data_IF_071023103305
#
_entry.id   IF_071023103305
#
_cell.length_a   1.000
_cell.length_b   1.000
_cell.length_c   1.000
_cell.angle_alpha   90.00
_cell.angle_beta   90.00
_cell.angle_gamma   90.00
#
_symmetry.space_group_name_H-M   'P 1'
#
loop_
_entity.id
_entity.type
_entity.pdbx_description
1 polymer ?
#
# COMPACT_ATOMS: atom_id res chain seq x y z
N UNK A 1 1.59 6.58 -16.45
CA UNK A 1 0.97 7.83 -16.27
C UNK A 1 0.59 8.91 -15.18
N UNK A 2 -0.26 8.20 -14.15
CA UNK A 2 -0.04 8.91 -13.12
C UNK A 2 1.63 9.84 -12.31
N UNK A 3 2.84 9.04 -12.94
CA UNK A 3 3.74 9.20 -11.90
C UNK A 3 4.38 10.30 -12.86
N UNK A 4 4.19 10.11 -14.15
CA UNK A 4 4.47 11.21 -15.09
C UNK A 4 3.54 13.03 -14.62
N UNK A 5 2.63 12.56 -14.41
CA UNK A 5 1.18 14.06 -13.93
C UNK A 5 1.78 14.24 -12.94
N UNK A 6 2.04 13.87 -11.96
CA UNK A 6 2.68 14.08 -10.65
C UNK A 6 3.75 14.75 -10.43
N UNK A 7 5.36 14.03 -11.48
CA UNK A 7 6.09 14.32 -11.49
C UNK A 7 6.24 16.35 -12.22
N UNK A 8 5.18 16.74 -12.36
CA UNK A 8 5.06 18.26 -13.02
C UNK A 8 4.89 18.74 -11.43
N UNK A 9 4.49 18.64 -10.48
CA UNK A 9 4.52 19.20 -8.98
C UNK A 9 5.66 19.26 -7.91
N UNK A 10 6.68 18.43 -8.87
CA UNK A 10 8.02 18.03 -7.74
C UNK A 10 9.19 18.23 -8.82
N UNK A 11 9.26 17.84 -10.04
CA UNK A 11 10.28 17.83 -10.93
C UNK A 11 10.87 16.68 -11.17
N UNK A 12 11.09 15.70 -9.67
CA UNK A 12 11.72 14.97 -10.43
C UNK A 12 11.21 13.86 -9.15
N UNK A 13 10.93 12.25 -9.64
CA UNK A 13 10.05 11.20 -8.90
C UNK A 13 10.97 10.17 -9.36
N UNK A 14 10.65 9.04 -8.39
CA UNK A 14 11.41 7.52 -8.42
C UNK A 14 9.84 6.89 -8.27
N UNK A 15 9.97 5.91 -9.52
CA UNK A 15 9.15 5.40 -9.33
C UNK A 15 9.72 3.49 -9.01
N UNK A 16 9.07 2.67 -7.86
CA UNK A 16 9.80 1.52 -7.30
C UNK A 16 8.49 0.14 -7.62
N UNK A 17 8.84 -0.22 -8.79
CA UNK A 17 7.92 -1.31 -9.18
C UNK A 17 8.24 -2.54 -8.80
N UNK A 18 7.27 -2.73 -7.34
CA UNK A 18 7.19 -4.17 -7.00
C UNK A 18 6.40 -5.93 -7.14
N UNK A 19 7.45 -6.57 -7.97
CA UNK A 19 6.30 -7.93 -8.13
C UNK A 19 5.80 -8.40 -7.26
N UNK A 20 4.51 -8.01 -6.77
CA UNK A 20 4.01 -8.41 -5.24
C UNK A 20 3.24 -9.89 -5.76
N UNK A 21 2.92 -10.31 -6.53
CA UNK A 21 2.35 -11.58 -7.11
C UNK A 21 2.31 -12.94 -6.13
N UNK A 22 3.92 -13.12 -5.97
CA UNK A 22 4.49 -13.94 -5.67
C UNK A 22 3.99 -14.10 -4.40
N UNK A 23 4.61 -13.30 -3.27
CA UNK A 23 4.07 -12.59 -1.92
C UNK A 23 2.94 -12.71 -1.55
N UNK A 24 2.08 -12.45 -2.67
CA UNK A 24 0.57 -12.77 -2.72
C UNK A 24 0.08 -14.16 -2.59
N UNK A 25 0.54 -15.05 -3.39
CA UNK A 25 0.19 -16.39 -3.20
C UNK A 25 1.06 -17.04 -2.16
N UNK A 26 2.16 -16.59 -1.67
CA UNK A 26 2.43 -17.30 -0.81
C UNK A 26 1.37 -17.35 0.87
N UNK A 27 1.20 -15.51 1.14
CA UNK A 27 0.15 -15.04 1.85
C UNK A 27 -1.32 -16.05 2.10
N UNK A 28 -1.59 -16.09 1.02
CA UNK A 28 -2.82 -16.76 0.74
C UNK A 28 -3.33 -18.33 0.58
N UNK A 29 -1.58 -18.70 0.87
CA UNK A 29 -1.45 -20.38 1.06
C UNK A 29 -1.18 -20.73 2.58
N UNK A 30 -0.59 -19.54 2.98
CA UNK A 30 -0.66 -19.88 4.59
C UNK A 30 -1.72 -19.33 5.46
N UNK A 31 -2.51 -18.49 5.25
CA UNK A 31 -3.47 -17.14 5.97
C UNK A 31 -4.77 -17.70 5.78
N UNK A 32 -5.78 -17.81 6.64
CA UNK A 32 -7.07 -17.20 6.42
C UNK A 32 -7.78 -16.06 5.59
N UNK A 33 -8.73 -16.67 4.55
CA UNK A 33 -9.53 -15.33 4.20
C UNK A 33 -9.01 -14.00 4.51
N UNK A 34 -9.93 -13.85 5.60
CA UNK A 34 -10.07 -12.76 6.42
C UNK A 34 -9.43 -11.58 6.44
N UNK A 35 -7.95 -12.14 6.60
CA UNK A 35 -7.15 -11.27 7.22
C UNK A 35 -6.08 -11.01 6.37
N UNK A 36 -6.12 -11.31 5.05
CA UNK A 36 -5.17 -11.65 4.10
C UNK A 36 -4.73 -10.11 3.31
N UNK A 37 -6.24 -8.90 3.49
CA UNK A 37 -5.72 -7.64 3.01
C UNK A 37 -5.14 -7.08 4.33
N UNK A 38 -5.12 -7.62 5.10
CA UNK A 38 -4.32 -7.02 6.24
C UNK A 38 -2.50 -7.19 6.32
N UNK A 39 -2.52 -8.49 5.79
CA UNK A 39 -1.19 -8.61 5.62
C UNK A 39 -0.72 -8.45 4.50
N UNK A 40 -1.40 -8.56 3.74
CA UNK A 40 -0.88 -7.70 2.14
C UNK A 40 -0.38 -6.47 2.43
N UNK A 41 -1.08 -5.83 3.57
CA UNK A 41 -1.04 -4.35 3.77
C UNK A 41 0.36 -3.60 4.40
N UNK A 42 0.39 -4.56 5.57
CA UNK A 42 1.19 -4.98 6.51
C UNK A 42 3.07 -5.45 5.59
N UNK A 43 2.99 -6.24 4.68
CA UNK A 43 4.10 -6.49 4.06
C UNK A 43 4.34 -5.65 2.97
N UNK A 44 3.52 -4.97 2.36
CA UNK A 44 3.58 -3.44 1.48
C UNK A 44 4.59 -2.62 2.07
N UNK A 45 3.94 -2.19 3.89
CA UNK A 45 4.34 -1.43 4.34
C UNK A 45 6.25 -1.80 4.67
N UNK A 46 6.28 -2.61 5.15
CA UNK A 46 7.98 -3.66 5.40
C UNK A 46 8.74 -3.17 4.10
N UNK A 47 8.32 -3.35 3.17
CA UNK A 47 9.04 -3.54 1.94
C UNK A 47 8.97 -2.20 1.13
N UNK A 48 8.06 -1.43 1.40
CA UNK A 48 8.32 0.67 1.08
C UNK A 48 9.26 1.05 2.07
N UNK A 49 9.05 0.69 3.20
CA UNK A 49 10.08 0.69 4.97
C UNK A 49 11.54 0.47 4.62
N UNK A 50 11.45 -0.79 3.65
CA UNK A 50 12.80 -1.24 3.36
C UNK A 50 13.35 -0.23 2.13
N UNK A 51 12.74 0.15 1.24
CA UNK A 51 12.65 1.36 -0.16
C UNK A 51 13.00 2.60 0.77
N UNK A 52 12.20 2.93 1.25
CA UNK A 52 12.45 4.36 2.35
C UNK A 52 13.99 4.26 2.69
N UNK A 53 14.38 3.41 3.23
CA UNK A 53 15.66 3.20 4.10
C UNK A 53 16.97 3.24 2.82
N UNK A 54 16.92 2.88 1.91
CA UNK A 54 17.48 2.88 0.88
C UNK A 54 17.70 4.48 0.25
N UNK A 55 16.23 4.83 -0.03
CA UNK A 55 16.20 6.32 -0.15
C UNK A 55 16.42 7.32 0.90
N UNK A 56 16.86 7.05 2.47
CA UNK A 56 16.93 7.69 3.12
C UNK A 56 16.23 8.58 3.66
N UNK A 57 14.81 8.40 2.77
CA UNK A 57 13.66 8.83 3.57
C UNK A 57 12.50 8.84 5.16
N UNK A 58 12.33 9.76 5.78
CA UNK A 58 12.17 9.76 6.94
C UNK A 58 10.27 9.47 7.23
N UNK A 59 9.91 9.32 6.58
CA UNK A 59 8.50 9.01 6.88
C UNK A 59 7.69 8.00 5.32
N UNK A 60 6.68 7.29 5.21
CA UNK A 60 5.77 6.80 4.57
C UNK A 60 4.77 7.45 4.72
N UNK A 61 3.93 8.22 3.02
CA UNK A 61 2.72 8.34 2.81
C UNK A 61 1.70 6.81 2.42
N UNK A 62 0.53 7.20 2.82
CA UNK A 62 -0.64 6.80 2.21
C UNK A 62 -1.54 7.15 2.01
N UNK A 63 -2.64 7.11 0.91
CA UNK A 63 -4.14 7.80 0.87
C UNK A 63 -4.83 7.42 1.72
N UNK A 64 -4.85 7.02 2.85
CA UNK A 64 -5.59 6.01 3.56
C UNK A 64 -6.91 7.29 4.23
N UNK A 65 -7.98 6.82 3.89
CA UNK A 65 -9.08 7.68 4.59
C UNK A 65 -9.97 7.30 5.74
N UNK A 66 -9.87 7.41 6.77
CA UNK A 66 -10.86 7.29 7.39
C UNK A 66 -12.11 6.28 7.68
N UNK A 67 -12.50 4.70 7.35
CA UNK A 67 -13.94 4.76 7.54
C UNK A 67 -14.30 4.36 6.20
N UNK A 68 -13.51 4.32 4.73
CA UNK A 68 -13.73 4.37 3.65
C UNK A 68 -14.21 3.45 2.98
N UNK A 69 -12.88 2.15 3.23
CA UNK A 69 -13.50 1.32 3.28
C UNK A 69 -12.78 -0.11 4.56
N UNK A 70 -13.35 -1.22 4.43
CA UNK A 70 -13.04 -2.31 5.20
C UNK A 70 -11.31 -2.38 6.00
N UNK A 71 -10.61 -2.21 5.54
CA UNK A 71 -9.22 -2.20 5.64
C UNK A 71 -8.47 -0.69 6.15
N UNK A 72 -9.49 0.19 6.04
CA UNK A 72 -9.38 1.58 6.98
C UNK A 72 -9.72 2.11 7.89
N UNK A 73 -10.61 1.04 8.69
CA UNK A 73 -10.91 1.01 10.23
C UNK A 73 -9.84 1.40 11.42
N UNK A 74 -9.58 2.52 12.22
CA UNK A 74 -9.21 2.74 13.48
C UNK A 74 -8.56 1.24 13.58
N UNK A 75 -8.85 0.37 13.99
CA UNK A 75 -8.32 -0.78 14.41
C UNK A 75 -7.66 -1.60 13.18
N UNK A 76 -7.91 -1.71 12.22
CA UNK A 76 -6.96 -2.05 10.67
C UNK A 76 -5.83 -1.48 10.77
N UNK A 77 -6.05 0.04 10.60
CA UNK A 77 -4.97 0.82 10.55
C UNK A 77 -3.93 0.54 11.62
N UNK A 78 -4.77 0.79 12.74
CA UNK A 78 -3.58 0.81 13.94
C UNK A 78 -2.95 -0.62 13.63
N UNK A 79 -3.56 -1.99 13.70
CA UNK A 79 -2.36 -3.25 13.19
C UNK A 79 -1.78 -3.00 12.09
N UNK A 80 -2.14 -2.49 10.65
CA UNK A 80 -1.50 -2.34 9.97
C UNK A 80 -0.40 -1.42 10.13
N UNK A 81 -0.16 -0.49 10.88
CA UNK A 81 0.67 0.53 10.68
C UNK A 81 2.13 -0.52 11.79
N UNK A 82 1.78 -1.33 12.92
CA UNK A 82 2.81 -1.95 13.80
C UNK A 82 3.74 -2.44 12.87
N UNK A 83 3.48 -2.65 11.36
CA UNK A 83 4.43 -3.63 10.58
C UNK A 83 5.24 -2.22 9.83
N UNK A 84 5.48 -1.10 10.07
CA UNK A 84 6.66 -0.27 9.96
C UNK A 84 7.03 0.68 11.41
N UNK A 85 7.91 0.90 11.61
CA UNK A 85 8.57 1.81 12.31
C UNK A 85 9.01 3.33 11.62
N UNK A 86 8.84 3.50 10.56
CA UNK A 86 9.20 5.09 10.23
C UNK A 86 7.45 5.34 10.67
N UNK A 87 7.27 6.94 10.74
CA UNK A 87 6.00 7.62 10.51
C UNK A 87 5.09 7.70 9.45
N UNK A 88 4.24 6.68 9.61
CA UNK A 88 3.15 6.97 8.76
C UNK A 88 2.02 8.58 8.49
N UNK A 89 2.78 8.92 7.53
CA UNK A 89 1.66 10.15 7.37
C UNK A 89 0.69 10.21 6.31
N UNK A 90 -0.78 10.78 6.40
CA UNK A 90 -2.04 10.25 6.09
C UNK A 90 -2.70 11.35 6.01
N UNK A 91 -2.32 12.15 5.19
CA UNK A 91 -3.12 13.36 4.69
C UNK A 91 -4.64 13.48 4.31
N UNK A 92 -4.92 12.63 3.90
CA UNK A 92 -6.79 12.13 3.85
C UNK A 92 -7.25 11.49 4.97
N UNK A 93 -6.71 11.67 6.07
CA UNK A 93 -7.65 10.70 7.11
C UNK A 93 -8.69 11.05 7.28
N UNK A 94 -8.80 12.13 7.38
CA UNK A 94 -10.06 13.30 7.30
C UNK A 94 -10.83 13.52 6.55
N UNK A 95 -10.27 13.69 5.36
CA UNK A 95 -11.42 13.78 4.36
C UNK A 95 -12.47 12.67 3.89
N UNK A 96 -13.47 13.55 3.34
CA UNK A 96 -14.45 12.74 2.61
C UNK A 96 -14.12 12.29 1.40
N UNK A 97 -15.10 11.34 0.80
CA UNK A 97 -14.98 10.82 -0.69
C UNK A 97 -14.82 12.13 -1.58
N UNK A 98 -15.71 13.10 -1.46
CA UNK A 98 -16.24 14.08 -2.71
C UNK A 98 -14.34 14.95 -2.41
N UNK A 99 -14.62 15.36 -1.42
CA UNK A 99 -13.22 15.86 -1.19
C UNK A 99 -12.02 15.51 -2.07
N UNK A 100 -11.56 14.00 -1.86
CA UNK A 100 -10.82 13.57 -2.55
C UNK A 100 -10.81 13.72 -4.03
N UNK A 101 -11.87 13.36 -4.26
CA UNK A 101 -12.19 13.27 -5.66
C UNK A 101 -11.93 14.70 -5.95
N UNK A 102 -12.76 15.65 -5.79
CA UNK A 102 -12.46 17.23 -6.23
C UNK A 102 -10.78 18.01 -6.27
N UNK A 103 -10.20 17.09 -4.91
CA UNK A 103 -8.86 17.42 -5.20
C UNK A 103 -8.14 17.01 -6.26
N UNK A 104 -8.32 15.36 -6.35
CA UNK A 104 -8.11 14.67 -7.60
C UNK A 104 -8.22 15.21 -9.05
N UNK A 105 -9.31 16.04 -9.47
CA UNK A 105 -9.70 16.67 -10.06
C UNK A 105 -8.60 17.66 -10.21
N UNK A 106 -8.75 18.74 -8.93
CA UNK A 106 -7.96 19.82 -9.24
C UNK A 106 -6.25 19.62 -9.92
N UNK A 107 -5.34 18.56 -9.26
CA UNK A 107 -4.53 18.36 -9.64
C UNK A 107 -4.48 17.07 -11.00
N UNK A 108 -5.26 17.27 -11.21
CA UNK A 108 -5.50 16.19 -13.06
C UNK A 108 -5.00 14.71 -13.14
N UNK A 109 -5.27 14.29 -11.49
CA UNK A 109 -4.68 12.49 -11.48
C UNK A 109 -6.17 11.95 -11.81
N UNK A 110 -7.54 12.40 -11.49
CA UNK A 110 -8.93 11.70 -11.08
C UNK A 110 -8.93 11.35 -12.48
N UNK A 111 -9.12 11.28 -13.75
CA UNK A 111 -9.51 10.81 -15.07
C UNK A 111 -8.21 9.22 -15.00
N UNK A 112 -7.34 9.72 -14.95
CA UNK A 112 -6.19 8.71 -15.00
C UNK A 112 -6.42 7.33 -14.00
N UNK A 113 -6.63 7.85 -12.67
CA UNK A 113 -7.07 6.78 -11.24
C UNK A 113 -8.36 6.23 -12.03
N UNK A 114 -9.50 6.96 -12.75
CA UNK A 114 -10.56 6.57 -13.00
C UNK A 114 -10.78 4.74 -13.73
N UNK A 115 -9.71 4.72 -14.68
CA UNK A 115 -9.73 3.76 -15.60
C UNK A 115 -9.78 2.89 -15.18
N UNK A 116 -10.82 2.15 -15.53
CA UNK A 116 -10.78 0.66 -14.95
C UNK A 116 -10.01 -0.24 -15.19
N UNK A 117 -9.87 -0.80 -14.11
CA UNK A 117 -8.82 -1.90 -13.86
C UNK A 117 -9.36 -3.03 -14.24
N UNK A 118 -8.80 -4.11 -15.54
CA UNK A 118 -8.98 -5.77 -15.33
C UNK A 118 -8.02 -6.40 -14.61
N UNK A 119 -8.64 -6.70 -13.38
CA UNK A 119 -8.49 -8.38 -12.96
C UNK A 119 -7.40 -8.40 -12.39
N UNK A 120 -6.56 -7.77 -11.40
CA UNK A 120 -5.21 -8.14 -10.62
C UNK A 120 -6.06 -8.08 -9.28
N UNK A 121 -6.90 -7.57 -8.40
CA UNK A 121 -7.02 -6.89 -7.25
C UNK A 121 -8.19 -8.41 -6.65
N UNK A 122 -9.55 -8.44 -7.73
CA UNK A 122 -10.51 -9.79 -7.41
C UNK A 122 -10.11 -10.98 -6.88
N UNK A 123 -9.18 -11.55 -7.90
CA UNK A 123 -8.60 -12.70 -7.50
C UNK A 123 -8.51 -12.99 -5.58
N UNK A 124 -7.57 -12.54 -5.28
CA UNK A 124 -7.23 -12.43 -4.05
C UNK A 124 -8.09 -11.69 -2.98
N UNK A 125 -8.78 -11.23 -3.16
CA UNK A 125 -9.23 -9.74 -2.16
C UNK A 125 -10.65 -11.12 -2.01
N UNK A 126 -10.27 -10.93 -0.28
CA UNK A 126 -11.65 -12.04 0.52
C UNK A 126 -12.86 -11.45 0.02
N UNK A 127 -14.10 -12.00 0.08
CA UNK A 127 -15.39 -12.06 0.33
C UNK A 127 -15.70 -11.33 1.31
N UNK A 128 -14.98 -11.30 2.43
CA UNK A 128 -15.52 -10.48 4.07
C UNK A 128 -14.16 -9.95 4.74
N UNK A 129 -13.50 -9.01 4.23
CA UNK A 129 -12.38 -8.47 5.00
C UNK A 129 -12.70 -8.52 6.27
N UNK A 130 -11.71 -8.63 7.15
CA UNK A 130 -11.45 -8.31 8.42
C UNK A 130 -12.00 -6.92 8.23
N UNK A 131 -12.62 -5.95 9.77
CA UNK A 131 -12.57 -4.91 9.78
C UNK A 131 -12.60 -5.02 10.85
N UNK A 132 -12.23 -5.45 11.98
CA UNK A 132 -11.29 -5.18 13.27
C UNK A 132 -10.46 -6.52 13.66
N UNK A 133 -9.35 -6.69 12.97
CA UNK A 133 -8.54 -7.08 13.18
C UNK A 133 -7.69 -6.94 14.65
N UNK A 134 -7.41 -8.49 15.05
CA UNK A 134 -6.95 -8.27 16.46
C UNK A 134 -5.77 -8.11 16.20
N UNK A 135 -4.65 -7.14 16.63
CA UNK A 135 -3.12 -7.73 16.72
C UNK A 135 -2.13 -9.09 16.87
N UNK A 136 -2.80 -10.33 17.55
CA UNK A 136 -2.59 -11.21 18.15
C UNK A 136 -3.04 -12.14 16.95
N UNK A 137 -3.99 -11.95 16.53
CA UNK A 137 -4.41 -13.00 15.37
C UNK A 137 -3.70 -12.58 14.10
N UNK A 138 -3.23 -11.47 14.01
CA UNK A 138 -2.18 -10.56 12.82
C UNK A 138 -0.81 -11.30 12.99
N UNK A 139 -0.44 -11.15 14.42
CA UNK A 139 0.80 -11.89 14.72
C UNK A 139 0.96 -13.22 14.48
N UNK A 140 0.00 -13.70 15.12
CA UNK A 140 -0.25 -15.91 14.40
C UNK A 140 -0.09 -16.13 13.51
N UNK A 141 -0.95 -15.11 12.48
CA UNK A 141 -1.43 -15.14 11.14
C UNK A 141 0.37 -14.83 10.55
N UNK A 142 1.17 -14.01 10.73
CA UNK A 142 2.73 -13.58 10.31
C UNK A 142 3.36 -15.07 10.77
N UNK A 143 3.15 -15.28 12.02
CA UNK A 143 4.43 -16.32 12.59
C UNK A 143 4.56 -17.74 11.19
N UNK A 144 3.44 -18.22 10.53
CA UNK A 144 3.33 -18.53 9.47
C UNK A 144 4.40 -18.37 8.13
N UNK A 145 4.50 -17.42 8.02
CA UNK A 145 4.87 -16.76 7.19
C UNK A 145 6.72 -16.54 7.27
N UNK A 146 7.69 -16.70 5.73
CA UNK A 146 9.23 -16.11 6.36
C UNK A 146 9.01 -14.93 5.52
N UNK A 147 8.58 -14.28 6.82
CA UNK A 147 8.31 -12.61 6.18
C UNK A 147 9.50 -11.97 6.06
N UNK A 148 11.02 -12.20 6.09
CA UNK A 148 12.36 -11.59 6.29
C UNK A 148 13.05 -12.20 4.32
N UNK A 149 11.73 -13.73 4.06
CA UNK A 149 12.16 -13.77 2.40
C UNK A 149 11.56 -13.16 1.85
N UNK A 150 10.27 -12.78 1.89
CA UNK A 150 9.41 -12.16 1.64
C UNK A 150 9.18 -10.63 1.02
N UNK A 151 10.12 -10.43 2.58
CA UNK A 151 11.00 -8.52 2.16
C UNK A 151 11.94 -8.80 1.48
N UNK A 152 12.85 -9.79 1.05
CA UNK A 152 13.48 -9.55 0.48
C UNK A 152 13.66 -10.00 -0.86
N UNK A 153 12.51 -11.00 -0.96
CA UNK A 153 11.86 -11.19 -2.48
C UNK A 153 11.42 -9.66 -3.24
N UNK A 154 10.56 -8.87 -2.04
CA UNK A 154 9.99 -7.61 -2.66
C UNK A 154 10.96 -7.14 -3.25
N UNK A 155 12.15 -6.92 -2.04
CA UNK A 155 13.09 -5.71 -2.40
C UNK A 155 14.31 -5.52 -3.41
N UNK A 156 14.21 -6.90 -3.82
CA UNK A 156 15.22 -7.40 -4.53
C UNK A 156 14.81 -7.79 -6.23
N UNK A 157 13.86 -8.13 -5.86
CA UNK A 157 13.21 -7.93 -7.53
C UNK A 157 12.52 -6.86 -8.07
N UNK A 158 12.85 -5.28 -6.76
CA UNK A 158 12.48 -3.71 -7.20
C UNK A 158 12.68 -3.48 -8.63
N UNK A 159 11.98 -2.90 -9.58
CA UNK A 159 12.62 -2.42 -10.73
C UNK A 159 12.22 -0.75 -10.33
N UNK A 160 13.17 -0.23 -10.45
CA UNK A 160 13.62 1.57 -10.46
C UNK A 160 12.95 2.21 -11.55
N UNK A 161 12.16 3.30 -11.93
CA UNK A 161 11.83 4.08 -13.39
C UNK A 161 12.56 5.68 -12.31
N UNK A 162 12.88 6.47 -13.14
CA UNK A 162 13.36 8.01 -12.73
C UNK A 162 12.40 8.36 -13.95
N UNK A 163 11.31 9.77 -13.35
CA UNK A 163 11.02 10.81 -14.16
C UNK A 163 10.82 12.00 -13.81
N UNK A 164 11.95 12.74 -14.55
CA UNK A 164 11.82 14.12 -14.49
C UNK A 164 11.24 15.17 -15.80
N UNK A 165 11.02 16.66 -15.24
CA UNK A 165 10.22 17.54 -15.55
C UNK A 165 10.78 18.49 -15.61
N UNK A 166 11.21 19.21 -16.85
CA UNK A 166 10.42 19.75 -17.71
C UNK A 166 10.84 18.48 -18.85
N UNK A 167 12.50 17.84 -18.36
CA UNK A 167 12.91 17.20 -19.64
C UNK A 167 12.67 15.80 -19.11
#
# INVERSE_FOLDING_TARGET
QLVTALTRHQFLSRLYLVPFGEIQRQIVAAVSRPLRVVLYRRMMLRIAEGVARKEKAKALLTGESLGQVASQTLDNMAVIQQAATLPILRPLVGMDKQEIIDQARRIGTFEISSIPDQDCCQLFVPKHPATKAKPWEVEEAESKLDVAELMRMGIENTINEEFTFPD
#
